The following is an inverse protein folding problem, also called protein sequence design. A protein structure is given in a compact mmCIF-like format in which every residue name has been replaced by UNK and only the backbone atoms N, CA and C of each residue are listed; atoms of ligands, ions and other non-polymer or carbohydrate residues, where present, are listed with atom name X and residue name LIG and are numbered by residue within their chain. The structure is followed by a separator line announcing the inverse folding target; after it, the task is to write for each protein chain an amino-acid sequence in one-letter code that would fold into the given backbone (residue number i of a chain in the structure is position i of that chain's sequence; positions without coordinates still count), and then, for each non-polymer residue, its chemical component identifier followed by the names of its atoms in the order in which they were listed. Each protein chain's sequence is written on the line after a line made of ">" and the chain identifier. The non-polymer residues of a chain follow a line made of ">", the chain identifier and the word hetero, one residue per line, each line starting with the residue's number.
data_IF_979257384912
#
_entry.id   IF_979257384912
#
_cell.length_a   1.000
_cell.length_b   1.000
_cell.length_c   1.000
_cell.angle_alpha   90.00
_cell.angle_beta   90.00
_cell.angle_gamma   90.00
#
_symmetry.space_group_name_H-M   'P 1'
#
loop_
_entity.id
_entity.type
_entity.pdbx_description
1 polymer ?
#
# COMPACT_ATOMS: atom_id res chain seq x y z
N UNK A 1 29.42 22.07 17.12
CA UNK A 1 30.03 22.12 15.70
C UNK A 1 30.51 21.02 14.84
N UNK A 2 29.34 19.97 14.38
CA UNK A 2 29.96 18.86 13.79
C UNK A 2 29.45 18.50 12.33
N UNK A 3 30.67 19.02 11.42
CA UNK A 3 29.70 18.71 10.34
C UNK A 3 30.13 16.98 9.60
N UNK A 4 29.21 17.18 9.34
CA UNK A 4 29.25 15.63 8.26
C UNK A 4 29.36 15.28 7.56
N UNK A 5 30.69 15.30 6.36
CA UNK A 5 31.08 15.02 5.47
C UNK A 5 29.64 14.05 4.35
N UNK A 6 28.91 14.73 3.24
CA UNK A 6 28.31 13.41 2.55
C UNK A 6 29.79 13.24 1.18
N UNK A 7 29.75 12.24 1.13
CA UNK A 7 31.02 11.64 -0.02
C UNK A 7 29.97 10.85 -0.95
N UNK A 8 30.84 11.70 -2.15
CA UNK A 8 30.19 10.98 -3.73
C UNK A 8 30.03 9.28 -3.27
N UNK A 9 28.70 9.31 -3.83
CA UNK A 9 28.61 7.55 -5.16
C UNK A 9 28.36 7.79 -6.41
N UNK A 10 29.63 7.45 -7.25
CA UNK A 10 29.92 6.98 -8.18
C UNK A 10 29.16 6.61 -8.89
N UNK A 11 28.48 6.61 -10.23
CA UNK A 11 27.86 6.10 -10.90
C UNK A 11 28.63 4.73 -11.44
N UNK A 12 28.24 3.63 -11.36
CA UNK A 12 28.41 2.72 -12.53
C UNK A 12 27.13 1.92 -13.76
N UNK A 13 27.53 2.82 -14.86
CA UNK A 13 27.10 2.01 -16.43
C UNK A 13 26.53 0.22 -16.22
N UNK A 14 25.44 -0.24 -15.95
CA UNK A 14 25.27 -1.48 -16.49
C UNK A 14 23.93 -1.64 -17.71
N UNK A 15 24.54 -1.12 -18.72
CA UNK A 15 23.90 -1.53 -19.68
C UNK A 15 22.73 -3.27 -19.97
N UNK A 16 21.84 -3.30 -20.08
CA UNK A 16 20.71 -4.48 -20.05
C UNK A 16 19.84 -4.10 -20.78
N UNK A 17 19.61 -4.45 -22.11
CA UNK A 17 18.42 -4.12 -22.76
C UNK A 17 17.61 -5.31 -22.45
N UNK A 18 16.61 -5.21 -21.69
CA UNK A 18 15.29 -5.48 -21.70
C UNK A 18 14.23 -4.58 -21.95
N UNK A 19 13.15 -4.76 -22.95
CA UNK A 19 12.66 -4.18 -23.25
C UNK A 19 10.87 -4.05 -22.29
N UNK A 20 11.12 -2.80 -21.45
CA UNK A 20 9.83 -2.77 -20.91
C UNK A 20 8.67 -1.95 -21.81
N UNK A 21 7.72 -2.95 -21.64
CA UNK A 21 6.22 -2.50 -22.54
C UNK A 21 6.26 -1.27 -22.13
N UNK A 22 6.45 -0.11 -22.61
CA UNK A 22 6.45 1.36 -22.04
C UNK A 22 4.87 1.96 -22.34
N UNK A 23 4.03 1.31 -22.55
CA UNK A 23 2.50 1.89 -22.78
C UNK A 23 1.83 2.03 -21.40
N UNK A 24 1.93 1.09 -20.29
CA UNK A 24 1.33 0.66 -19.47
C UNK A 24 1.38 1.57 -18.07
N UNK A 25 2.98 2.60 -17.94
CA UNK A 25 3.30 3.43 -17.05
C UNK A 25 2.29 5.06 -17.41
N UNK A 26 2.33 5.00 -19.18
CA UNK A 26 1.82 6.81 -19.68
C UNK A 26 0.89 7.25 -18.78
N UNK A 27 -0.17 5.98 -17.92
CA UNK A 27 -1.91 6.75 -17.80
C UNK A 27 -1.80 6.70 -16.71
N UNK A 28 -1.02 5.79 -15.74
CA UNK A 28 -0.67 6.29 -14.41
C UNK A 28 0.02 7.36 -13.67
N UNK A 29 0.61 7.75 -14.57
CA UNK A 29 1.78 8.77 -14.72
C UNK A 29 0.55 10.19 -15.11
N UNK A 30 -0.22 10.06 -15.65
CA UNK A 30 -1.64 11.09 -15.94
C UNK A 30 -2.32 11.23 -14.64
N UNK A 31 -2.94 10.29 -13.56
CA UNK A 31 -3.08 10.50 -12.16
C UNK A 31 -2.52 11.07 -11.30
N UNK A 32 -1.34 10.42 -11.28
CA UNK A 32 -0.31 10.68 -10.44
C UNK A 32 0.05 12.60 -10.05
N UNK A 33 0.39 12.88 -11.80
CA UNK A 33 0.95 14.39 -12.26
C UNK A 33 -0.65 15.18 -11.66
N UNK A 34 -1.78 14.95 -12.21
CA UNK A 34 -2.97 15.68 -11.43
C UNK A 34 -3.17 15.63 -10.06
N UNK A 35 -2.82 15.33 -9.40
CA UNK A 35 -2.41 15.00 -7.92
C UNK A 35 -1.69 16.19 -7.36
N UNK A 36 -0.50 16.77 -7.87
CA UNK A 36 -0.08 17.87 -7.54
C UNK A 36 -0.60 19.14 -7.58
N UNK A 37 -1.43 19.36 -8.11
CA UNK A 37 -2.29 20.49 -8.66
C UNK A 37 -3.69 20.05 -8.22
N UNK A 38 -3.61 19.08 -7.76
CA UNK A 38 -5.31 19.12 -7.08
C UNK A 38 -4.75 19.26 -5.36
N UNK A 39 -3.58 18.92 -5.05
CA UNK A 39 -3.13 19.07 -3.51
C UNK A 39 -3.02 20.61 -3.09
N UNK A 40 -3.14 21.68 -3.72
CA UNK A 40 -2.91 23.07 -3.57
C UNK A 40 -4.35 23.42 -2.87
N UNK A 41 -5.51 22.80 -3.45
CA UNK A 41 -6.77 23.40 -2.83
C UNK A 41 -7.60 21.75 -1.97
N UNK A 42 -6.37 21.33 -1.42
CA UNK A 42 -7.41 20.29 -0.59
C UNK A 42 -7.23 20.59 1.10
N UNK A 43 -8.49 20.52 1.45
CA UNK A 43 -8.56 20.00 3.01
C UNK A 43 -7.52 19.17 3.42
N UNK A 44 -6.78 19.37 4.41
CA UNK A 44 -6.17 18.59 5.22
C UNK A 44 -7.15 18.38 6.42
N UNK A 45 -7.03 17.50 7.03
CA UNK A 45 -7.75 16.61 7.84
C UNK A 45 -6.48 15.73 9.00
N UNK A 46 -6.46 16.43 10.05
CA UNK A 46 -5.37 15.14 10.59
C UNK A 46 -6.47 15.11 11.83
N UNK A 47 -6.23 13.78 12.27
CA UNK A 47 -6.74 13.14 13.29
C UNK A 47 -5.98 11.68 13.88
N UNK A 48 -5.73 12.46 15.46
CA UNK A 48 -4.70 11.69 16.34
C UNK A 48 -5.35 10.61 17.82
N UNK A 49 -4.46 9.69 17.26
CA UNK A 49 -4.72 8.84 18.17
C UNK A 49 -3.42 8.68 18.98
N UNK A 50 -2.43 7.41 18.90
CA UNK A 50 -1.14 7.51 19.16
C UNK A 50 -0.25 7.95 17.89
N UNK A 51 -0.36 8.16 16.56
CA UNK A 51 0.39 8.59 16.04
C UNK A 51 -0.99 9.44 15.25
N UNK A 52 -0.47 11.16 14.48
CA UNK A 52 -0.80 11.72 13.59
C UNK A 52 -1.17 11.22 12.69
N UNK A 53 -2.58 10.87 11.99
CA UNK A 53 -2.68 10.19 11.05
C UNK A 53 -3.90 11.71 9.88
N UNK A 54 -3.38 11.87 8.84
CA UNK A 54 -3.32 12.36 7.83
C UNK A 54 -4.33 12.25 6.84
N UNK A 55 -5.29 12.75 6.50
CA UNK A 55 -6.32 12.93 5.28
C UNK A 55 -6.45 13.67 4.63
N UNK A 56 -6.08 13.73 3.41
CA UNK A 56 -5.88 15.18 2.44
C UNK A 56 -6.68 14.16 1.20
N UNK A 57 -7.74 15.07 0.59
CA UNK A 57 -8.59 14.60 -0.46
C UNK A 57 -8.23 14.07 -1.96
N UNK A 58 -8.64 13.12 -2.21
CA UNK A 58 -7.85 12.23 -3.51
C UNK A 58 -6.60 12.24 -3.52
N UNK A 59 -5.86 12.13 -2.32
CA UNK A 59 -4.67 11.95 -2.42
C UNK A 59 -4.46 10.05 -2.21
N UNK A 60 -3.33 9.98 -3.12
CA UNK A 60 -3.07 8.43 -2.86
C UNK A 60 -2.08 8.61 -1.96
N UNK A 61 -2.01 6.78 -0.57
CA UNK A 61 -1.58 7.05 0.40
C UNK A 61 -0.68 5.68 -0.12
N UNK A 62 0.43 4.97 0.80
CA UNK A 62 1.32 4.24 1.00
C UNK A 62 0.92 3.71 2.30
N UNK A 63 0.65 2.46 3.03
CA UNK A 63 -0.19 2.10 4.21
C UNK A 63 0.02 0.98 4.27
N UNK A 64 0.89 1.06 5.53
CA UNK A 64 1.32 -0.43 5.92
C UNK A 64 0.49 -0.80 7.58
N UNK A 65 0.37 -1.91 7.68
CA UNK A 65 -0.35 -2.19 9.15
C UNK A 65 0.04 -4.02 9.15
N UNK A 66 0.09 -3.87 10.49
CA UNK A 66 1.23 -4.85 10.78
C UNK A 66 0.35 -6.04 11.72
N UNK A 67 0.40 -7.67 11.71
CA UNK A 67 -0.21 -8.16 12.42
C UNK A 67 0.55 -8.39 14.04
N UNK A 68 -0.22 -8.87 15.41
CA UNK A 68 -0.33 -8.33 16.51
C UNK A 68 1.08 -9.63 16.64
N UNK A 69 2.13 -8.64 17.39
CA UNK A 69 3.57 -9.58 18.10
C UNK A 69 3.94 -9.89 16.98
N UNK A 70 3.90 -9.81 15.81
CA UNK A 70 4.26 -10.33 14.38
C UNK A 70 3.45 -11.98 14.46
N UNK A 71 2.27 -12.08 14.56
CA UNK A 71 1.87 -13.02 14.19
C UNK A 71 1.97 -13.50 12.95
N UNK A 72 2.18 -14.38 12.46
CA UNK A 72 2.76 -14.77 11.15
C UNK A 72 1.49 -15.90 10.26
N UNK A 73 1.14 -15.36 9.54
CA UNK A 73 0.29 -15.72 8.48
C UNK A 73 0.09 -16.47 7.70
N UNK A 74 -0.85 -18.30 8.11
CA UNK A 74 -0.77 -19.15 7.13
C UNK A 74 -1.11 -18.80 5.73
N UNK A 75 -0.93 -19.36 4.45
CA UNK A 75 -1.47 -18.80 3.26
C UNK A 75 -2.78 -19.26 3.52
N UNK A 76 -3.44 -20.14 3.87
CA UNK A 76 -4.54 -19.42 4.27
C UNK A 76 -5.22 -18.09 4.70
N UNK A 77 -4.26 -17.79 5.51
CA UNK A 77 -4.88 -16.54 6.60
C UNK A 77 -4.35 -15.51 5.86
N UNK A 78 -3.71 -15.29 4.95
CA UNK A 78 -2.77 -14.05 4.01
C UNK A 78 -3.73 -14.52 2.46
N UNK A 79 -4.41 -15.27 1.98
CA UNK A 79 -5.09 -15.00 1.25
C UNK A 79 -6.77 -14.33 1.91
N UNK A 80 -7.42 -15.31 2.83
CA UNK A 80 -8.16 -14.25 3.41
C UNK A 80 -8.31 -12.66 3.66
N UNK A 81 -6.88 -12.21 4.00
CA UNK A 81 -6.30 -10.89 4.00
C UNK A 81 -6.64 -9.98 2.73
N UNK A 82 -5.68 -11.22 1.85
CA UNK A 82 -5.82 -9.92 0.44
C UNK A 82 -6.98 -10.24 -0.29
N UNK A 83 -7.98 -11.06 -0.04
CA UNK A 83 -9.70 -11.14 -0.46
C UNK A 83 -10.55 -9.60 0.10
N UNK A 84 -10.21 -9.62 1.49
CA UNK A 84 -10.61 -8.37 2.24
C UNK A 84 -10.39 -6.99 1.92
N UNK A 85 -8.80 -6.83 1.39
CA UNK A 85 -8.62 -5.79 0.77
C UNK A 85 -9.07 -5.84 -0.34
N UNK A 86 -8.86 -6.34 -1.48
CA UNK A 86 -9.70 -5.97 -2.94
C UNK A 86 -11.24 -6.22 -2.69
N UNK A 87 -12.03 -6.44 -1.48
CA UNK A 87 -13.21 -6.78 -1.77
C UNK A 87 -14.45 -5.38 -2.44
N UNK A 88 -13.95 -4.31 -2.21
CA UNK A 88 -14.43 -2.97 -1.87
C UNK A 88 -13.32 -2.29 -3.07
N UNK A 89 -12.19 -2.99 -3.66
CA UNK A 89 -11.72 -2.01 -4.93
C UNK A 89 -12.37 -1.69 -5.87
N UNK A 90 -12.41 -0.19 -6.25
CA UNK A 90 -13.36 -0.05 -7.41
C UNK A 90 -14.36 0.86 -6.68
N UNK A 91 -15.04 0.31 -5.20
CA UNK A 91 -15.95 0.92 -4.67
C UNK A 91 -15.63 2.42 -3.94
N UNK A 92 -15.75 1.80 -2.90
CA UNK A 92 -14.69 2.63 -1.78
C UNK A 92 -13.22 3.32 -2.22
N UNK A 93 -12.45 2.57 -2.73
CA UNK A 93 -11.15 2.72 -3.05
C UNK A 93 -10.22 2.21 -4.30
N UNK A 94 -9.61 3.17 -4.86
CA UNK A 94 -8.55 2.37 -5.83
C UNK A 94 -7.34 1.78 -5.38
N UNK A 95 -7.31 0.37 -5.35
CA UNK A 95 -5.80 -0.02 -5.39
C UNK A 95 -5.35 -0.19 -6.24
N UNK A 96 -3.77 0.04 -6.46
CA UNK A 96 -2.69 -0.13 -7.55
C UNK A 96 -1.62 -1.23 -7.42
N UNK A 97 -1.35 -0.86 -5.82
CA UNK A 97 -0.34 -2.35 -5.59
C UNK A 97 -0.95 -2.77 -4.00
N UNK A 98 -0.32 -3.62 -3.97
CA UNK A 98 -0.98 -4.39 -3.19
C UNK A 98 0.18 -5.64 -2.37
N UNK A 99 0.62 -5.94 -1.19
CA UNK A 99 1.15 -6.88 -1.08
C UNK A 99 0.40 -7.73 0.72
N UNK A 100 0.58 -8.91 0.79
CA UNK A 100 -0.28 -9.60 1.94
C UNK A 100 1.66 -10.70 2.37
N UNK A 101 2.09 -9.94 3.47
CA UNK A 101 3.46 -10.51 3.76
C UNK A 101 3.07 -11.36 5.34
N UNK A 102 4.08 -12.13 5.57
CA UNK A 102 3.81 -13.32 6.48
C UNK A 102 3.14 -12.26 7.72
N UNK A 103 4.14 -11.09 8.47
CA UNK A 103 3.15 -10.62 9.09
C UNK A 103 2.63 -9.30 8.62
N UNK A 104 2.72 -8.85 7.51
CA UNK A 104 1.97 -6.92 7.53
C UNK A 104 1.60 -7.68 6.57
N UNK A 105 0.86 -6.09 5.92
CA UNK A 105 0.33 -5.69 4.26
C UNK A 105 1.06 -4.39 4.52
N UNK A 106 1.23 -4.29 3.00
CA UNK A 106 1.70 -3.03 1.91
C UNK A 106 0.74 -2.87 1.13
N UNK A 107 0.46 -1.45 0.91
CA UNK A 107 -0.90 -1.06 0.30
C UNK A 107 -0.82 0.31 -0.40
N UNK A 108 -0.68 0.35 -1.71
CA UNK A 108 -0.46 1.67 -2.83
C UNK A 108 -2.13 2.07 -3.22
N UNK A 109 -2.79 2.78 -2.41
CA UNK A 109 -4.60 3.21 -2.62
C UNK A 109 -4.75 4.66 -2.60
N UNK A 110 -5.99 4.85 -3.02
CA UNK A 110 -6.76 6.26 -3.25
C UNK A 110 -7.99 6.04 -2.81
N UNK A 111 -8.68 6.92 -1.68
CA UNK A 111 -10.30 6.65 -1.23
C UNK A 111 -10.64 7.11 -2.21
N UNK A 112 -12.21 6.83 -3.19
CA UNK A 112 -12.74 6.91 -3.70
C UNK A 112 -14.03 7.73 -3.28
N UNK A 113 -14.69 8.60 -3.99
CA UNK A 113 -16.13 9.67 -3.46
C UNK A 113 -16.80 8.57 -3.37
N UNK A 114 -17.72 8.74 -2.28
CA UNK A 114 -19.73 8.62 -2.08
C UNK A 114 -20.28 8.89 -3.10
N UNK A 115 -21.43 8.40 -3.22
CA UNK A 115 -22.85 9.28 -3.79
C UNK A 115 -22.81 10.72 -3.39
N UNK A 116 -22.46 10.72 -1.97
CA UNK A 116 -22.78 12.15 -1.26
C UNK A 116 -21.72 13.17 -1.62
N UNK A 117 -20.67 13.34 -2.22
CA UNK A 117 -19.83 13.50 -2.25
C UNK A 117 -18.33 13.86 -1.81
N UNK A 118 -18.98 13.18 -0.42
CA UNK A 118 -17.50 12.83 0.30
C UNK A 118 -16.57 11.44 0.02
N UNK A 119 -15.44 11.79 0.85
CA UNK A 119 -14.54 10.41 0.58
C UNK A 119 -14.65 9.54 1.24
N UNK A 120 -14.78 8.53 1.43
CA UNK A 120 -14.36 7.39 2.36
C UNK A 120 -13.14 7.65 3.06
N UNK A 121 -13.77 7.68 4.51
CA UNK A 121 -12.33 8.13 5.24
C UNK A 121 -11.21 6.30 5.13
N UNK A 122 -9.75 7.00 4.94
CA UNK A 122 -9.12 6.15 5.33
C UNK A 122 -9.51 4.83 6.47
N UNK A 123 -9.42 5.29 7.59
CA UNK A 123 -9.81 5.02 8.87
C UNK A 123 -11.02 4.28 8.79
N UNK A 124 -12.15 4.18 7.91
CA UNK A 124 -13.63 3.21 8.06
C UNK A 124 -13.29 2.33 6.92
N UNK A 125 -12.32 2.49 5.65
CA UNK A 125 -11.61 1.73 4.83
C UNK A 125 -10.86 0.35 5.81
N UNK A 126 -9.64 0.83 6.03
CA UNK A 126 -8.76 -0.09 6.77
C UNK A 126 -9.55 -1.24 8.12
N UNK A 127 -10.53 -0.35 8.83
CA UNK A 127 -11.03 -0.69 9.95
C UNK A 127 -12.08 -2.39 9.05
N UNK A 128 -12.47 -1.72 7.83
CA UNK A 128 -13.78 -2.53 7.51
C UNK A 128 -12.97 -4.30 7.12
N UNK A 129 -11.59 -3.76 6.76
CA UNK A 129 -10.39 -4.97 6.19
C UNK A 129 -9.81 -5.47 7.64
N UNK A 130 -9.18 -4.80 8.42
CA UNK A 130 -9.26 -5.55 9.66
C UNK A 130 -10.07 -6.25 10.20
N UNK A 131 -11.63 -5.72 10.45
CA UNK A 131 -12.28 -6.31 11.19
C UNK A 131 -12.86 -7.39 10.17
N UNK A 132 -12.89 -7.54 9.63
CA UNK A 132 -13.68 -8.80 8.70
C UNK A 132 -12.38 -9.88 8.72
N UNK A 133 -10.70 -9.64 8.02
CA UNK A 133 -9.88 -10.14 8.38
C UNK A 133 -10.29 -10.95 9.99
N UNK A 134 -10.06 -10.42 10.53
CA UNK A 134 -9.61 -10.73 12.16
C UNK A 134 -10.46 -12.05 12.16
N UNK A 135 -11.81 -11.98 12.23
CA UNK A 135 -13.11 -12.70 12.20
C UNK A 135 -13.14 -13.59 11.23
N UNK A 136 -12.44 -14.08 10.16
CA UNK A 136 -11.92 -15.04 9.57
C UNK A 136 -11.03 -15.85 9.79
N UNK A 137 -9.82 -15.10 9.87
CA UNK A 137 -8.44 -15.63 10.07
C UNK A 137 -8.09 -16.68 11.06
N UNK A 138 -8.92 -16.71 12.42
CA UNK A 138 -9.15 -18.17 13.43
C UNK A 138 -9.98 -19.07 12.94
N UNK A 139 -10.75 -19.15 11.89
CA UNK A 139 -11.20 -20.26 11.16
C UNK A 139 -10.22 -20.99 10.30
N UNK A 140 -9.43 -20.60 10.05
CA UNK A 140 -8.68 -20.64 8.91
C UNK A 140 -6.95 -21.18 8.98
N UNK A 141 -6.54 -20.63 10.48
CA UNK A 141 -5.32 -20.70 11.16
C UNK A 141 -5.41 -20.81 12.55
N UNK A 142 -5.99 -21.50 13.15
CA UNK A 142 -6.16 -22.18 14.66
C UNK A 142 -5.71 -20.76 15.82
N UNK A 143 -5.88 -19.66 15.41
CA UNK A 143 -5.56 -18.69 16.32
C UNK A 143 -6.26 -18.02 17.13
N UNK A 144 -5.98 -18.00 18.16
CA UNK A 144 -7.01 -17.02 19.60
C UNK A 144 -6.13 -15.70 19.96
N UNK A 145 -6.94 -14.86 19.89
CA UNK A 145 -6.36 -13.52 20.60
C UNK A 145 -6.33 -12.50 19.38
N UNK A 146 -5.92 -11.28 19.31
CA UNK A 146 -5.88 -9.94 18.31
C UNK A 146 -4.53 -10.38 16.95
N UNK A 147 -5.42 -9.65 16.02
CA UNK A 147 -4.83 -10.37 14.91
C UNK A 147 -4.29 -8.65 14.14
N UNK A 148 -4.58 -8.05 14.57
CA UNK A 148 -4.01 -6.71 13.89
C UNK A 148 -3.77 -5.88 15.17
N UNK A 149 -2.39 -5.04 15.01
CA UNK A 149 -2.28 -3.87 15.72
C UNK A 149 -3.11 -3.01 15.54
N UNK A 150 -3.64 -1.75 16.80
CA UNK A 150 -4.00 -1.18 16.20
C UNK A 150 -4.26 0.25 15.20
N UNK A 151 -2.46 0.48 15.54
CA UNK A 151 -1.49 1.19 14.60
C UNK A 151 -1.80 0.68 13.16
N UNK A 152 -1.44 1.96 12.55
CA UNK A 152 -1.26 1.85 11.19
C UNK A 152 0.30 3.18 10.90
N UNK A 153 0.63 3.24 9.89
CA UNK A 153 1.68 3.73 9.31
C UNK A 153 1.08 3.91 7.79
N UNK A 154 0.72 5.12 7.22
CA UNK A 154 -0.14 6.19 6.39
C UNK A 154 0.87 7.13 5.71
N UNK A 155 1.43 6.83 5.00
CA UNK A 155 2.00 8.25 4.28
C UNK A 155 1.40 8.36 2.72
N UNK A 156 1.27 10.31 2.71
CA UNK A 156 0.57 10.55 1.31
C UNK A 156 1.44 10.77 0.86
N UNK A 157 1.12 10.45 -0.33
CA UNK A 157 2.36 9.93 -2.06
C UNK A 157 2.11 11.59 -2.62
N UNK A 158 2.92 11.76 -2.34
CA UNK A 158 3.27 13.75 -3.11
C UNK A 158 3.21 13.86 -4.64
N UNK A 159 4.10 12.89 -4.73
CA UNK A 159 4.38 13.18 -6.60
C UNK A 159 4.40 11.95 -7.52
N UNK A 160 4.81 11.63 -8.62
CA UNK A 160 5.29 10.41 -9.24
C UNK A 160 6.24 9.78 -9.26
N UNK A 161 7.30 10.42 -8.75
CA UNK A 161 8.54 10.10 -8.23
C UNK A 161 8.43 9.09 -7.05
N UNK A 162 7.53 8.84 -5.67
CA UNK A 162 7.20 8.78 -4.59
C UNK A 162 6.37 7.37 -4.71
N UNK A 163 5.76 8.03 -5.91
CA UNK A 163 4.66 6.79 -6.43
C UNK A 163 5.30 5.95 -6.65
N UNK A 164 6.08 5.18 -7.75
CA UNK A 164 7.03 4.50 -8.66
C UNK A 164 8.21 4.22 -7.38
N UNK A 165 8.61 4.75 -6.39
CA UNK A 165 9.10 4.05 -5.31
C UNK A 165 8.56 3.15 -4.41
N UNK A 166 7.22 3.83 -3.94
CA UNK A 166 6.51 2.92 -3.17
C UNK A 166 5.96 1.56 -4.21
N UNK A 167 5.39 1.41 -5.48
CA UNK A 167 5.26 0.77 -5.90
C UNK A 167 6.53 -0.31 -6.27
N UNK A 168 7.48 -0.05 -6.70
CA UNK A 168 8.04 -1.16 -6.38
C UNK A 168 9.04 -1.48 -5.49
N UNK A 169 8.83 -0.85 -4.33
CA UNK A 169 8.90 -1.36 -3.12
C UNK A 169 7.78 -2.70 -2.42
N UNK A 170 6.63 -1.74 -2.96
CA UNK A 170 5.57 -3.31 -2.29
C UNK A 170 5.85 -4.49 -3.59
N UNK A 171 6.28 -4.22 -4.69
CA UNK A 171 6.29 -5.06 -5.55
C UNK A 171 7.80 -6.02 -5.33
N UNK A 172 8.49 -5.46 -4.75
CA UNK A 172 10.02 -6.34 -4.76
C UNK A 172 9.65 -6.68 -2.99
N UNK A 173 9.29 -6.69 -1.91
CA UNK A 173 9.12 -7.00 -0.79
C UNK A 173 8.91 -8.94 -0.96
N UNK A 174 8.04 -9.43 -1.36
CA UNK A 174 8.29 -11.01 -1.14
C UNK A 174 9.46 -11.30 -1.85
N UNK A 175 10.00 -10.76 -2.55
CA UNK A 175 11.57 -11.51 -3.31
C UNK A 175 12.28 -11.01 -2.16
N UNK A 176 12.33 -9.82 -1.70
CA UNK A 176 13.86 -9.21 -0.47
C UNK A 176 13.46 -10.19 0.48
N UNK A 177 12.41 -10.61 0.99
CA UNK A 177 12.19 -11.54 2.08
C UNK A 177 12.06 -12.65 1.80
N UNK A 178 13.04 -13.31 0.63
CA UNK A 178 13.12 -14.81 0.07
C UNK A 178 11.84 -15.53 0.17
N UNK A 179 10.73 -14.90 -0.03
CA UNK A 179 9.38 -15.52 -0.40
C UNK A 179 9.34 -16.25 -1.79
N UNK A 180 9.45 -15.58 -2.42
CA UNK A 180 9.58 -15.77 -4.10
C UNK A 180 10.95 -15.30 -4.81
N UNK A 181 11.31 -16.18 -6.10
CA UNK A 181 12.30 -15.66 -6.86
C UNK A 181 11.87 -14.38 -8.08
N UNK A 182 10.88 -14.19 -8.09
CA UNK A 182 9.82 -12.95 -8.67
C UNK A 182 8.96 -12.13 -7.88
N UNK A 183 8.48 -11.43 -8.08
CA UNK A 183 7.46 -10.98 -7.58
C UNK A 183 5.93 -11.35 -8.07
N UNK A 184 5.69 -11.64 -9.23
CA UNK A 184 4.87 -12.59 -9.98
C UNK A 184 4.61 -13.83 -9.48
N UNK A 185 5.44 -14.14 -9.22
CA UNK A 185 5.48 -15.44 -8.21
C UNK A 185 4.76 -15.55 -6.72
N UNK A 186 4.38 -14.29 -6.13
CA UNK A 186 4.27 -14.58 -4.56
C UNK A 186 2.63 -14.43 -4.74
N UNK A 187 2.09 -15.44 -4.22
CA UNK A 187 0.37 -15.92 -4.95
C UNK A 187 -0.25 -14.99 -3.93
N UNK A 188 0.43 -13.83 -2.76
CA UNK A 188 -0.33 -13.09 -1.88
C UNK A 188 -0.51 -11.39 -2.44
N UNK A 189 0.75 -11.24 -4.17
CA UNK A 189 0.52 -9.92 -4.18
C UNK A 189 -0.43 -9.81 -5.60
N UNK A 190 -0.66 -8.50 -5.58
CA UNK A 190 -1.74 -7.78 -6.55
C UNK A 190 -1.24 -6.36 -7.00
N UNK A 191 -1.73 -6.29 -8.27
CA UNK A 191 -1.43 -5.19 -8.82
C UNK A 191 -2.80 -5.00 -9.77
N UNK A 192 -2.89 -3.18 -10.01
CA UNK A 192 -3.86 -3.10 -10.96
C UNK A 192 -2.70 -3.48 -12.39
N UNK A 193 -3.71 -4.23 -13.38
CA UNK A 193 -3.43 -4.42 -14.68
C UNK A 193 -4.93 -3.07 -15.48
N UNK A 194 -4.35 -2.35 -15.99
CA UNK A 194 -5.01 -1.75 -17.19
C UNK A 194 -5.09 -2.62 -18.52
N UNK A 195 -6.71 -2.99 -18.85
CA UNK A 195 -7.22 -3.99 -19.52
C UNK A 195 -7.27 -2.76 -20.85
#
# INVERSE_FOLDING_TARGET
>A
MIRANLSQASNQDLGGKDAHPTGQYQLFVGQASSLSLKLRDAQLKVTYRNLPHWELEGAVYFITFNTWEKLELTPAARQVVLDACKFFDRQRYQIFCLVVMPDHVHMLMQPLAKPDHKLWSLSSILHSMKSYSSKQIPKVMKHIGTVWQDERHDHIVRDKREFQVFWEYIKQNPVKAGLSVTPEEYPFFWQMYEV
#
